data_IF_433770120223
#
_entry.id   IF_433770120223
#
_cell.length_a   1.000
_cell.length_b   1.000
_cell.length_c   1.000
_cell.angle_alpha   90.00
_cell.angle_beta   90.00
_cell.angle_gamma   90.00
#
_symmetry.space_group_name_H-M   'P 1'
#
loop_
_entity.id
_entity.type
_entity.pdbx_description
1 polymer ?
#
# COMPACT_ATOMS: atom_id res chain seq x y z
N UNK A 1 4.92 -12.54 -8.56
CA UNK A 1 5.27 -11.24 -7.60
C UNK A 1 4.11 -10.54 -6.84
N UNK A 2 2.79 -10.89 -6.78
CA UNK A 2 1.69 -10.13 -5.92
C UNK A 2 2.22 -10.02 -4.46
N UNK A 3 2.74 -11.12 -4.11
CA UNK A 3 3.07 -11.04 -2.49
C UNK A 3 4.52 -9.94 -2.20
N UNK A 4 4.88 -9.82 -2.94
CA UNK A 4 6.45 -8.93 -2.90
C UNK A 4 5.30 -7.39 -2.40
N UNK A 5 4.23 -7.32 -3.93
CA UNK A 5 3.95 -5.67 -3.76
C UNK A 5 3.19 -5.60 -2.61
N UNK A 6 2.18 -6.67 -2.29
CA UNK A 6 1.07 -6.52 -1.22
C UNK A 6 2.09 -6.52 0.08
N UNK A 7 3.09 -7.03 0.52
CA UNK A 7 4.21 -6.68 1.71
C UNK A 7 4.71 -4.99 1.58
N UNK A 8 5.09 -4.69 0.00
CA UNK A 8 5.55 -3.36 0.37
C UNK A 8 5.00 -2.60 0.58
N UNK A 9 3.24 -2.88 -0.08
CA UNK A 9 2.52 -1.62 0.35
C UNK A 9 2.14 -1.85 2.16
N UNK A 10 2.03 -2.32 2.57
CA UNK A 10 1.82 -3.16 3.65
C UNK A 10 2.58 -2.77 4.82
N UNK A 11 3.81 -2.79 4.37
CA UNK A 11 5.27 -2.17 4.83
C UNK A 11 4.84 -0.17 5.36
N UNK A 12 4.72 -0.01 4.04
CA UNK A 12 4.37 1.54 3.59
C UNK A 12 3.79 2.15 4.41
N UNK A 13 2.38 1.63 4.59
CA UNK A 13 1.31 2.07 5.11
C UNK A 13 1.20 2.21 7.02
N UNK A 14 2.31 1.22 7.39
CA UNK A 14 2.60 0.87 8.69
C UNK A 14 3.70 1.83 8.61
N UNK A 15 4.39 2.61 7.98
CA UNK A 15 5.43 3.94 7.95
C UNK A 15 4.61 5.22 8.05
N UNK A 16 3.25 5.12 7.11
CA UNK A 16 2.74 6.58 7.22
C UNK A 16 1.94 6.61 8.22
N UNK A 17 1.63 5.42 8.71
CA UNK A 17 0.48 5.64 9.96
C UNK A 17 1.62 6.34 11.31
N UNK A 18 2.55 5.64 11.19
CA UNK A 18 3.59 6.13 12.47
C UNK A 18 4.02 7.53 12.36
N UNK A 19 4.39 7.81 11.01
CA UNK A 19 4.55 9.15 10.88
C UNK A 19 2.89 10.25 10.76
N UNK A 20 2.22 9.86 10.53
CA UNK A 20 0.85 10.46 10.67
C UNK A 20 0.82 10.52 12.41
N UNK A 21 1.39 9.34 13.18
CA UNK A 21 1.02 9.47 14.63
C UNK A 21 1.48 10.80 15.17
N UNK A 22 2.86 10.48 15.22
CA UNK A 22 4.31 11.70 15.72
C UNK A 22 3.67 12.93 15.07
N UNK A 23 3.25 13.23 13.81
CA UNK A 23 2.86 14.54 13.18
C UNK A 23 1.87 14.95 14.17
N UNK A 24 0.98 14.15 14.64
CA UNK A 24 -0.38 14.77 15.39
C UNK A 24 -0.38 15.06 16.72
N UNK A 25 0.87 14.17 17.42
CA UNK A 25 1.77 14.77 18.60
C UNK A 25 2.38 16.11 18.19
N UNK A 26 3.19 16.16 17.23
CA UNK A 26 3.75 17.26 17.56
C UNK A 26 2.92 18.66 17.29
N UNK A 27 2.13 18.53 16.48
CA UNK A 27 1.27 19.52 16.60
C UNK A 27 0.18 19.99 17.56
N UNK A 28 -0.42 19.04 18.47
CA UNK A 28 -1.12 19.46 19.84
C UNK A 28 -0.11 19.40 20.94
N UNK A 29 1.27 19.22 21.12
CA UNK A 29 2.46 20.53 21.84
C UNK A 29 2.93 21.26 21.21
N UNK A 30 2.41 21.98 20.57
CA UNK A 30 2.36 23.20 19.65
C UNK A 30 3.77 23.77 18.72
N UNK A 31 4.61 22.64 18.15
CA UNK A 31 4.88 22.68 17.06
C UNK A 31 5.45 23.92 16.45
N UNK A 32 6.43 24.70 16.22
CA UNK A 32 6.33 25.99 15.26
C UNK A 32 6.00 25.21 13.63
N UNK A 33 6.57 24.41 13.62
CA UNK A 33 6.49 23.52 11.99
C UNK A 33 5.17 23.03 12.01
N UNK A 34 3.94 23.38 12.24
CA UNK A 34 2.58 23.22 11.82
C UNK A 34 1.97 22.61 10.10
N UNK A 35 2.66 23.59 9.62
CA UNK A 35 2.49 23.39 8.36
C UNK A 35 3.27 21.30 7.56
N UNK A 36 4.27 21.93 8.17
CA UNK A 36 5.34 20.61 7.85
C UNK A 36 4.40 18.87 8.37
N UNK A 37 3.73 19.25 9.15
CA UNK A 37 3.27 17.62 10.22
C UNK A 37 1.60 18.26 9.37
N UNK A 38 1.12 18.50 9.24
CA UNK A 38 -0.59 19.16 8.31
C UNK A 38 0.11 18.30 7.49
N UNK A 39 0.74 18.42 6.86
CA UNK A 39 1.17 17.71 5.04
C UNK A 39 1.54 16.48 5.24
N UNK A 40 2.43 15.72 6.25
CA UNK A 40 2.39 14.70 6.82
C UNK A 40 1.64 13.89 6.82
N UNK A 41 0.28 14.45 7.96
CA UNK A 41 -0.69 13.85 7.76
C UNK A 41 -1.37 13.81 6.34
N UNK A 42 -1.66 14.86 6.04
CA UNK A 42 -2.58 14.91 4.50
C UNK A 42 -1.99 14.02 3.57
N UNK A 43 -1.01 13.62 3.57
CA UNK A 43 0.24 12.66 2.50
C UNK A 43 -0.29 11.15 3.25
N UNK A 44 -0.37 11.00 4.28
CA UNK A 44 -0.80 9.88 5.04
C UNK A 44 -1.65 9.71 4.58
N UNK A 45 -3.04 10.31 4.61
CA UNK A 45 -4.46 10.24 4.20
C UNK A 45 -4.64 9.67 2.47
N UNK A 46 -4.05 10.16 1.77
CA UNK A 46 -3.53 9.79 0.80
C UNK A 46 -3.06 8.95 0.37
N UNK A 47 -2.42 8.55 1.18
CA UNK A 47 -1.77 7.21 0.56
C UNK A 47 -2.75 6.55 0.65
N UNK A 48 -3.58 6.04 1.90
CA UNK A 48 -4.62 5.34 2.59
C UNK A 48 -5.34 5.10 1.58
N UNK A 49 -6.00 6.40 1.14
CA UNK A 49 -7.16 6.40 0.29
C UNK A 49 -7.18 5.98 -1.05
N UNK A 50 -5.93 6.54 -1.41
CA UNK A 50 -5.26 6.19 -3.44
C UNK A 50 -4.61 4.98 -4.01
N UNK A 51 -3.65 4.95 -2.75
CA UNK A 51 -2.84 3.57 -3.06
C UNK A 51 -2.90 2.61 -2.36
N UNK A 52 -2.90 2.07 -1.20
CA UNK A 52 -3.29 0.88 -0.17
C UNK A 52 -4.24 0.00 -0.87
N UNK A 53 -5.56 0.75 -1.20
CA UNK A 53 -6.74 -0.08 -1.92
C UNK A 53 -6.30 -1.09 -2.64
N UNK A 54 -4.96 -1.12 -4.04
CA UNK A 54 -4.50 -2.12 -4.69
C UNK A 54 -4.08 -3.07 -4.04
N UNK A 55 -3.88 -3.35 -2.77
CA UNK A 55 -3.38 -4.15 -2.59
C UNK A 55 -4.87 -5.37 -2.50
N UNK A 56 -6.13 -5.25 -2.58
CA UNK A 56 -6.87 -6.46 -2.58
C UNK A 56 -6.54 -7.11 -3.84
N UNK A 57 -6.36 -5.76 -5.22
CA UNK A 57 -5.94 -6.26 -5.88
C UNK A 57 -5.02 -7.61 -6.01
N UNK A 58 -3.91 -7.35 -5.62
CA UNK A 58 -2.74 -8.33 -4.89
C UNK A 58 -3.34 -9.71 -4.42
N UNK A 59 -4.61 -9.43 -3.13
CA UNK A 59 -4.56 -10.22 -2.70
C UNK A 59 -5.62 -11.73 -3.16
N UNK A 60 -6.52 -10.80 -4.12
CA UNK A 60 -7.34 -11.48 -5.46
C UNK A 60 -6.22 -12.68 -5.99
N UNK A 61 -5.20 -11.90 -6.53
CA UNK A 61 -4.54 -12.80 -7.53
C UNK A 61 -3.62 -13.78 -6.96
N UNK A 62 -3.28 -13.54 -5.71
CA UNK A 62 -2.93 -14.59 -4.54
C UNK A 62 -3.43 -15.99 -4.50
N UNK A 63 -5.01 -15.60 -3.98
CA UNK A 63 -6.23 -16.28 -3.82
C UNK A 63 -6.35 -17.21 -4.72
N UNK A 64 -6.37 -16.65 -6.22
CA UNK A 64 -6.58 -17.95 -7.46
C UNK A 64 -5.71 -18.64 -7.67
N UNK A 65 -4.33 -18.52 -6.82
CA UNK A 65 -3.31 -19.83 -7.05
C UNK A 65 -2.81 -19.59 -9.10
N UNK A 66 -2.32 -20.60 -8.88
CA UNK A 66 -1.41 -21.43 -10.05
C UNK A 66 -2.43 -21.43 -11.40
N UNK A 67 -2.80 -22.26 -10.83
CA UNK A 67 -4.20 -22.57 -12.06
C UNK A 67 -4.42 -21.97 -13.16
N UNK A 68 -4.80 -20.43 -13.44
CA UNK A 68 -5.21 -20.21 -14.75
C UNK A 68 -3.49 -20.02 -15.18
N UNK A 69 -2.88 -20.12 -15.08
CA UNK A 69 -1.45 -19.81 -14.97
C UNK A 69 -1.03 -21.03 -16.27
N UNK A 70 -1.48 -22.08 -15.51
CA UNK A 70 -1.04 -23.41 -15.70
C UNK A 70 -1.97 -24.37 -16.62
N UNK A 71 -2.67 -23.53 -16.94
CA UNK A 71 -4.01 -24.71 -17.33
C UNK A 71 -3.55 -24.39 -18.97
N UNK A 72 -2.90 -24.01 -19.67
CA UNK A 72 -2.97 -23.71 -21.14
C UNK A 72 -1.04 -24.71 -21.26
N UNK A 73 -2.16 -25.59 -22.51
CA UNK A 73 -0.91 -26.26 -23.01
C UNK A 73 0.22 -25.55 -24.18
N UNK A 74 1.20 -25.83 -23.98
CA UNK A 74 2.71 -25.60 -24.83
C UNK A 74 2.27 -24.84 -26.11
N UNK A 75 1.82 -26.15 -26.41
CA UNK A 75 1.15 -25.60 -28.50
C UNK A 75 0.19 -24.70 -28.49
N UNK A 76 -0.74 -24.32 -27.05
CA UNK A 76 -1.65 -23.04 -27.27
C UNK A 76 -0.63 -21.80 -27.48
N UNK A 77 0.46 -22.03 -27.24
CA UNK A 77 1.23 -20.47 -27.03
C UNK A 77 1.21 -19.82 -29.17
N UNK A 78 1.25 -21.34 -29.73
CA UNK A 78 2.02 -20.68 -31.21
C UNK A 78 0.74 -20.23 -31.84
N UNK A 79 -0.10 -19.74 -31.98
CA UNK A 79 -1.66 -18.80 -32.33
C UNK A 79 -1.21 -18.05 -31.86
#
# INVERSE_FOLDING_TARGET
>A
VDYMYFSGYVTLAYLWARMALVAQTEIANGSNEQAFYDAKVKTAQFYFAKLLPRTTTHVQRIATGVEPYMSMDVDQFAF
#
